data_IF_841598716370
#
_entry.id   IF_841598716370
#
_cell.length_a   1.000
_cell.length_b   1.000
_cell.length_c   1.000
_cell.angle_alpha   90.00
_cell.angle_beta   90.00
_cell.angle_gamma   90.00
#
_symmetry.space_group_name_H-M   'P 1'
#
loop_
_entity.id
_entity.type
_entity.pdbx_description
1 polymer ?
#
# COMPACT_ATOMS: atom_id res chain seq x y z
N UNK A 1 35.65 -7.52 4.94
CA UNK A 1 34.96 -7.75 6.24
C UNK A 1 34.53 -6.09 6.49
N UNK A 2 32.99 -6.22 6.41
CA UNK A 2 32.37 -5.18 6.96
C UNK A 2 31.31 -4.75 6.21
N UNK A 3 30.12 -5.65 6.96
CA UNK A 3 28.71 -6.03 6.73
C UNK A 3 28.07 -4.96 7.81
N UNK A 4 28.00 -3.96 7.30
CA UNK A 4 26.98 -2.66 8.42
C UNK A 4 26.01 -3.05 8.03
N UNK A 5 25.70 -4.34 9.21
CA UNK A 5 24.45 -4.93 10.13
C UNK A 5 23.85 -3.62 10.76
N UNK A 6 23.04 -3.64 9.79
CA UNK A 6 22.10 -2.13 10.71
C UNK A 6 21.19 -2.87 11.09
N UNK A 7 21.19 -3.72 12.46
CA UNK A 7 20.07 -3.93 13.40
C UNK A 7 19.02 -3.06 13.27
N UNK A 8 18.10 -3.16 12.57
CA UNK A 8 16.45 -2.34 12.30
C UNK A 8 16.15 -3.39 14.15
N UNK A 9 16.48 -3.32 15.00
CA UNK A 9 15.71 -3.07 16.17
C UNK A 9 13.95 -3.31 16.27
N UNK A 10 13.24 -4.15 16.38
CA UNK A 10 11.59 -4.67 15.75
C UNK A 10 10.79 -2.99 16.12
N UNK A 11 10.46 -2.38 14.84
CA UNK A 11 9.90 -1.75 14.89
C UNK A 11 8.41 -1.97 14.74
N UNK A 12 7.95 -1.24 15.58
CA UNK A 12 6.08 -1.90 15.46
C UNK A 12 5.99 -1.01 14.52
N UNK A 13 4.81 -1.56 13.99
CA UNK A 13 4.30 -0.95 12.16
C UNK A 13 3.16 -0.46 12.37
N UNK A 14 2.63 0.81 12.36
CA UNK A 14 1.09 0.81 12.54
C UNK A 14 0.33 1.60 10.87
N UNK A 15 -0.52 0.45 10.55
CA UNK A 15 -1.39 1.18 9.20
C UNK A 15 -2.28 1.71 9.54
N UNK A 16 -2.91 2.51 8.88
CA UNK A 16 -3.97 3.38 8.39
C UNK A 16 -4.98 3.27 7.40
N UNK A 17 -5.76 2.04 6.96
CA UNK A 17 -5.95 1.58 5.85
C UNK A 17 -7.54 2.38 5.92
N UNK A 18 -7.89 2.89 4.34
CA UNK A 18 -9.51 2.89 4.32
C UNK A 18 -9.68 2.16 3.14
N UNK A 19 -10.60 1.40 3.99
CA UNK A 19 -11.88 0.67 3.08
C UNK A 19 -13.21 0.87 2.39
N UNK A 20 -13.17 0.78 0.63
CA UNK A 20 -14.83 1.36 0.85
C UNK A 20 -15.38 0.53 -0.43
N UNK A 21 -16.77 0.93 0.08
CA UNK A 21 -17.75 -0.49 -0.71
C UNK A 21 -18.24 0.48 -1.74
N UNK A 22 -17.80 -0.09 -3.06
CA UNK A 22 -19.09 0.67 -4.35
C UNK A 22 -19.27 -0.57 -4.94
N UNK A 23 -21.00 -0.68 -5.41
CA UNK A 23 -21.49 -1.46 -6.27
C UNK A 23 -22.09 -0.33 -7.58
N UNK A 24 -21.40 -1.03 -8.92
CA UNK A 24 -21.24 -0.12 -9.97
C UNK A 24 -22.66 -0.32 -10.61
N UNK A 25 -23.68 0.31 -10.99
CA UNK A 25 -24.91 0.13 -11.55
C UNK A 25 -24.28 0.72 -12.99
N UNK A 26 -24.35 -0.03 -13.86
CA UNK A 26 -24.22 0.65 -15.48
C UNK A 26 -25.36 1.36 -15.95
N UNK A 27 -25.63 2.76 -16.56
CA UNK A 27 -27.11 2.74 -16.74
C UNK A 27 -27.01 3.45 -18.42
N UNK A 28 -27.86 2.55 -19.61
CA UNK A 28 -28.34 2.60 -20.83
C UNK A 28 -28.64 3.95 -21.61
N UNK A 29 -28.35 4.39 -22.70
CA UNK A 29 -28.82 5.56 -23.35
C UNK A 29 -29.70 5.30 -24.58
N UNK A 30 -31.26 5.78 -24.31
CA UNK A 30 -31.96 6.26 -25.35
C UNK A 30 -31.45 7.49 -26.36
N UNK A 31 -32.20 7.17 -27.20
CA UNK A 31 -32.27 8.17 -29.12
C UNK A 31 -33.59 8.54 -28.93
N UNK A 32 -33.51 9.66 -29.88
CA UNK A 32 -34.65 10.00 -30.65
C UNK A 32 -34.73 11.49 -30.49
N UNK A 33 -34.35 12.51 -31.36
CA UNK A 33 -34.97 12.83 -32.69
C UNK A 33 -36.28 13.91 -32.67
N UNK A 34 -36.27 14.36 -33.74
CA UNK A 34 -36.86 16.26 -34.13
C UNK A 34 -37.99 16.37 -33.70
N UNK A 35 -38.10 17.08 -32.79
CA UNK A 35 -39.23 17.71 -31.67
C UNK A 35 -39.40 19.08 -32.14
N UNK A 36 -40.39 20.11 -32.71
CA UNK A 36 -40.72 21.45 -32.92
C UNK A 36 -40.09 22.30 -31.52
N UNK A 37 -39.90 23.75 -32.28
CA UNK A 37 -40.00 25.13 -31.87
C UNK A 37 -39.58 25.19 -30.03
N UNK A 38 -41.31 25.05 -30.11
CA UNK A 38 -42.16 25.28 -28.27
C UNK A 38 -41.67 24.04 -27.22
N UNK A 39 -41.27 22.83 -28.18
CA UNK A 39 -41.33 21.66 -27.32
C UNK A 39 -39.93 21.33 -26.78
N UNK A 40 -39.04 21.60 -27.52
CA UNK A 40 -37.73 21.78 -27.80
C UNK A 40 -37.48 23.09 -26.52
N UNK A 41 -37.67 24.16 -26.37
CA UNK A 41 -37.53 24.69 -25.19
C UNK A 41 -37.94 24.30 -23.83
N UNK A 42 -39.22 23.88 -23.93
CA UNK A 42 -39.61 22.98 -22.76
C UNK A 42 -39.09 22.14 -22.37
N UNK A 43 -38.47 21.10 -23.69
CA UNK A 43 -37.46 20.09 -23.32
C UNK A 43 -36.05 20.64 -22.56
N UNK A 44 -35.37 21.55 -23.42
CA UNK A 44 -34.18 22.65 -23.04
C UNK A 44 -34.33 22.99 -21.63
N UNK A 45 -35.58 23.45 -20.89
CA UNK A 45 -35.80 23.67 -19.39
C UNK A 45 -35.38 22.57 -18.53
N UNK A 46 -36.67 21.68 -19.31
CA UNK A 46 -36.52 20.80 -18.28
C UNK A 46 -35.55 19.56 -18.42
N UNK A 47 -34.40 19.64 -19.29
CA UNK A 47 -33.12 19.05 -19.53
C UNK A 47 -31.66 19.80 -18.77
N UNK A 48 -32.33 21.04 -18.47
CA UNK A 48 -31.67 22.45 -17.63
C UNK A 48 -31.88 21.90 -16.16
N UNK A 49 -33.30 21.81 -16.05
CA UNK A 49 -33.47 21.83 -14.48
C UNK A 49 -33.40 20.21 -13.97
N UNK A 50 -33.26 18.94 -15.07
CA UNK A 50 -32.89 17.51 -14.73
C UNK A 50 -31.16 17.90 -14.17
N UNK A 51 -30.26 18.56 -15.39
CA UNK A 51 -28.83 18.13 -15.10
C UNK A 51 -28.71 19.20 -14.03
N UNK A 52 -29.11 20.26 -13.30
CA UNK A 52 -29.04 20.77 -12.45
C UNK A 52 -29.48 20.08 -11.18
N UNK A 53 -30.49 19.43 -11.03
CA UNK A 53 -30.73 18.01 -9.91
C UNK A 53 -29.87 16.47 -10.09
N UNK A 54 -29.06 16.87 -11.17
CA UNK A 54 -28.05 15.56 -11.26
C UNK A 54 -26.71 16.53 -11.58
N UNK A 55 -26.71 17.67 -10.60
CA UNK A 55 -25.14 18.09 -10.03
C UNK A 55 -24.58 17.07 -9.51
N UNK A 56 -23.97 16.44 -10.27
CA UNK A 56 -23.28 14.88 -9.59
C UNK A 56 -22.77 15.10 -8.32
N UNK A 57 -23.58 14.31 -7.28
CA UNK A 57 -22.96 13.65 -6.48
C UNK A 57 -21.84 13.31 -6.68
N UNK A 58 -20.50 13.54 -7.14
CA UNK A 58 -19.43 13.54 -6.87
C UNK A 58 -19.64 13.07 -4.75
N UNK A 59 -20.13 12.50 -4.95
CA UNK A 59 -19.92 11.48 -3.13
C UNK A 59 -18.40 11.31 -3.59
N UNK A 60 -17.67 12.33 -2.45
CA UNK A 60 -16.34 12.21 -1.72
C UNK A 60 -16.62 10.70 -0.95
N UNK A 61 -15.58 9.57 -1.37
CA UNK A 61 -15.98 8.20 -0.66
C UNK A 61 -16.07 8.87 0.37
N UNK A 62 -16.58 9.19 1.54
CA UNK A 62 -16.66 9.03 3.02
C UNK A 62 -16.34 7.74 3.32
N UNK A 63 -14.65 7.76 3.40
CA UNK A 63 -14.80 6.58 4.61
C UNK A 63 -14.82 5.93 5.58
N UNK A 64 -16.04 5.75 4.93
CA UNK A 64 -16.60 5.29 6.68
C UNK A 64 -15.98 4.21 7.55
N UNK A 65 -14.89 3.77 7.33
CA UNK A 65 -14.02 2.59 8.09
C UNK A 65 -12.80 2.72 7.89
N UNK A 66 -12.59 3.55 8.86
CA UNK A 66 -11.00 3.94 8.80
C UNK A 66 -10.32 2.87 9.71
N UNK A 67 -9.71 2.04 9.59
CA UNK A 67 -8.88 0.34 9.96
C UNK A 67 -7.28 0.49 10.57
N UNK A 68 -7.09 0.78 11.98
CA UNK A 68 -5.76 1.17 12.81
C UNK A 68 -5.14 -1.04 12.91
N UNK A 69 -4.03 -1.16 12.11
CA UNK A 69 -3.92 -2.30 12.43
C UNK A 69 -2.17 -1.86 13.31
N UNK A 70 -1.97 -2.51 13.84
CA UNK A 70 -0.50 -2.98 14.57
C UNK A 70 0.15 -4.30 14.19
N UNK A 71 1.21 -4.30 14.03
CA UNK A 71 2.39 -5.83 13.78
C UNK A 71 3.84 -5.45 14.42
N UNK A 72 4.35 -6.70 14.47
CA UNK A 72 5.83 -6.68 14.32
C UNK A 72 6.57 -7.75 13.75
N UNK A 73 7.38 -6.80 12.48
CA UNK A 73 7.77 -7.70 11.52
C UNK A 73 9.47 -8.49 12.32
N UNK A 74 9.30 -9.76 12.19
CA UNK A 74 10.46 -10.09 12.47
C UNK A 74 11.90 -10.05 11.43
N UNK A 75 12.65 -9.53 12.19
CA UNK A 75 13.95 -9.82 10.94
C UNK A 75 15.17 -10.17 11.65
N UNK A 76 15.53 -11.66 11.08
CA UNK A 76 16.98 -12.15 11.86
C UNK A 76 17.73 -11.92 10.71
N UNK A 77 18.45 -11.25 11.58
CA UNK A 77 20.16 -11.31 11.07
C UNK A 77 21.40 -12.09 11.32
N UNK A 78 21.48 -13.33 10.86
CA UNK A 78 22.03 -14.02 11.12
C UNK A 78 21.85 -15.67 10.62
N UNK A 79 21.89 -16.52 10.82
CA UNK A 79 22.86 -18.21 10.42
C UNK A 79 21.00 -18.82 9.76
N UNK A 80 20.12 -17.85 9.20
CA UNK A 80 18.72 -18.17 8.20
C UNK A 80 19.06 -17.41 7.33
N UNK A 81 19.52 -16.64 6.90
CA UNK A 81 19.68 -15.47 5.88
C UNK A 81 18.43 -16.05 4.41
N UNK A 82 17.27 -16.83 4.74
CA UNK A 82 16.40 -17.15 4.00
C UNK A 82 15.60 -16.19 4.17
N UNK A 83 15.31 -15.45 4.84
CA UNK A 83 13.93 -14.54 4.97
C UNK A 83 14.38 -13.50 3.97
N UNK A 84 15.90 -13.23 3.92
CA UNK A 84 16.17 -12.11 2.99
C UNK A 84 17.42 -12.22 1.53
N UNK A 85 17.37 -12.21 0.80
CA UNK A 85 18.26 -12.90 -0.24
C UNK A 85 18.63 -11.63 -1.05
N UNK A 86 19.92 -11.34 -1.58
CA UNK A 86 20.18 -10.52 -2.55
C UNK A 86 19.92 -11.04 -3.69
N UNK A 87 18.85 -10.56 -4.49
CA UNK A 87 18.23 -10.71 -5.78
C UNK A 87 18.87 -10.02 -6.61
N UNK A 88 20.04 -8.84 -6.38
CA UNK A 88 20.97 -8.43 -7.21
C UNK A 88 21.95 -7.73 -6.26
N UNK A 89 23.25 -7.97 -6.69
CA UNK A 89 24.92 -7.36 -6.08
C UNK A 89 24.92 -6.23 -7.26
N UNK A 90 25.39 -4.72 -7.09
CA UNK A 90 26.06 -3.80 -7.76
C UNK A 90 27.17 -4.18 -8.20
N UNK A 91 27.47 -4.43 -9.83
CA UNK A 91 28.64 -4.87 -10.32
C UNK A 91 30.06 -4.38 -9.78
N UNK A 92 30.16 -3.28 -8.92
CA UNK A 92 31.21 -1.97 -8.70
C UNK A 92 31.48 -1.83 -7.26
N UNK A 93 31.94 -2.34 -6.80
CA UNK A 93 32.27 -2.69 -4.91
C UNK A 93 32.29 -1.15 -4.64
N UNK A 94 32.20 -0.32 -5.13
CA UNK A 94 32.32 1.21 -4.75
C UNK A 94 31.38 1.84 -3.87
N UNK A 95 30.14 1.79 -4.13
CA UNK A 95 29.34 2.66 -2.84
C UNK A 95 29.46 2.57 -1.91
N UNK A 96 29.51 2.86 -0.92
CA UNK A 96 29.73 2.97 0.65
C UNK A 96 28.08 2.41 1.16
N UNK A 97 27.11 2.65 0.38
CA UNK A 97 25.67 2.38 0.89
C UNK A 97 25.40 1.25 0.32
N UNK A 98 25.89 0.54 -0.73
CA UNK A 98 25.62 -0.54 -1.85
C UNK A 98 24.39 -0.12 -2.71
N UNK A 99 24.28 1.04 -2.85
CA UNK A 99 23.10 1.34 -4.23
C UNK A 99 23.07 0.19 -4.54
N UNK A 100 22.13 0.12 -5.16
CA UNK A 100 21.83 -0.55 -6.44
C UNK A 100 21.67 -2.55 -6.17
N UNK A 101 22.03 -2.45 -4.73
CA UNK A 101 21.76 -4.04 -4.29
C UNK A 101 20.15 -3.90 -4.00
N UNK A 102 19.98 -4.70 -4.41
CA UNK A 102 18.71 -5.47 -4.63
C UNK A 102 18.54 -6.64 -3.54
N UNK A 103 17.11 -6.32 -2.33
CA UNK A 103 17.08 -7.97 -1.38
C UNK A 103 15.68 -8.25 -2.30
N UNK A 104 15.04 -9.42 -2.19
CA UNK A 104 14.11 -9.92 -2.05
C UNK A 104 13.96 -10.81 -0.66
N UNK A 105 12.69 -10.29 0.09
CA UNK A 105 12.59 -11.01 1.26
C UNK A 105 11.04 -11.77 1.74
N UNK A 106 11.14 -12.36 2.99
CA UNK A 106 9.82 -12.79 3.61
C UNK A 106 9.96 -12.84 4.81
N UNK A 107 9.48 -11.85 5.50
CA UNK A 107 9.19 -11.00 6.66
C UNK A 107 7.89 -11.84 7.93
N UNK A 108 8.36 -12.89 8.67
CA UNK A 108 6.90 -13.17 9.91
C UNK A 108 6.32 -11.70 10.54
N UNK A 109 5.18 -11.82 10.43
CA UNK A 109 4.30 -11.00 11.05
C UNK A 109 3.67 -11.50 12.21
N UNK A 110 3.97 -10.55 13.53
CA UNK A 110 3.76 -11.10 14.82
C UNK A 110 3.16 -10.20 15.84
N UNK A 111 2.34 -10.70 16.99
CA UNK A 111 1.59 -9.92 17.48
C UNK A 111 1.87 -8.84 18.05
N UNK A 112 2.92 -9.20 19.22
CA UNK A 112 4.02 -8.60 19.75
C UNK A 112 5.19 -8.69 19.33
N UNK A 113 6.18 -7.65 19.61
CA UNK A 113 7.64 -8.10 19.66
C UNK A 113 8.10 -9.25 19.74
N UNK A 114 8.14 -10.20 20.50
CA UNK A 114 8.14 -11.40 20.92
C UNK A 114 8.21 -12.56 19.83
N UNK A 115 9.17 -12.82 19.49
CA UNK A 115 9.13 -13.81 18.03
C UNK A 115 8.14 -15.14 18.40
N UNK A 116 8.02 -15.73 19.61
CA UNK A 116 7.11 -16.79 20.17
C UNK A 116 5.31 -16.66 20.24
N UNK A 117 5.38 -14.75 19.70
CA UNK A 117 4.07 -14.47 20.21
C UNK A 117 3.01 -14.72 18.79
N UNK A 118 1.84 -14.85 18.25
CA UNK A 118 0.93 -15.62 18.11
C UNK A 118 1.18 -14.45 16.10
N UNK A 119 1.76 -15.62 15.20
CA UNK A 119 1.48 -15.13 13.69
C UNK A 119 0.47 -14.76 13.27
N UNK A 120 0.54 -13.74 12.67
CA UNK A 120 -0.55 -12.80 12.23
C UNK A 120 -0.63 -13.06 10.69
N UNK A 121 1.10 -12.87 10.03
CA UNK A 121 0.71 -13.52 8.65
C UNK A 121 2.18 -13.27 8.15
N UNK A 122 2.54 -12.68 7.14
CA UNK A 122 3.85 -12.52 6.30
C UNK A 122 4.23 -11.20 5.64
N UNK A 123 5.43 -10.77 4.91
CA UNK A 123 5.44 -9.64 4.53
C UNK A 123 6.80 -10.18 3.51
N UNK A 124 6.36 -9.77 2.37
CA UNK A 124 6.55 -10.61 1.18
C UNK A 124 6.97 -9.75 0.22
N UNK A 125 8.10 -9.34 -0.39
CA UNK A 125 8.43 -8.15 -1.60
C UNK A 125 9.93 -7.75 -1.59
N UNK A 126 10.60 -6.72 -2.30
CA UNK A 126 11.78 -6.28 -2.60
C UNK A 126 12.05 -4.59 -1.89
N UNK A 127 13.47 -4.88 -1.98
CA UNK A 127 14.00 -3.75 -1.56
C UNK A 127 14.98 -3.16 -2.43
N UNK A 128 15.53 -2.25 -2.81
CA UNK A 128 16.17 -1.49 -3.46
C UNK A 128 17.06 -0.16 -3.23
N UNK A 129 18.18 -0.67 -2.92
CA UNK A 129 19.25 0.77 -2.36
C UNK A 129 19.51 2.01 -3.49
N UNK A 130 18.69 2.73 -3.49
CA UNK A 130 18.60 4.11 -4.33
C UNK A 130 19.22 4.86 -4.76
N UNK A 131 20.38 5.43 -2.87
CA UNK A 131 20.97 6.48 -2.44
C UNK A 131 22.30 5.97 -2.16
N UNK A 132 22.98 6.51 -3.05
CA UNK A 132 24.68 6.81 -2.71
C UNK A 132 25.08 7.45 -1.61
N UNK A 133 24.74 8.26 -0.89
CA UNK A 133 24.89 9.07 0.08
C UNK A 133 25.38 8.59 1.66
N UNK A 134 26.49 9.06 2.30
CA UNK A 134 26.54 7.92 3.69
C UNK A 134 25.85 7.71 4.64
N UNK A 135 24.80 8.99 4.42
CA UNK A 135 24.02 9.22 5.37
C UNK A 135 23.07 8.47 5.65
N UNK A 136 21.83 7.55 4.43
CA UNK A 136 21.04 7.01 4.55
C UNK A 136 21.12 5.91 3.78
N UNK A 137 20.63 4.34 4.02
CA UNK A 137 20.51 3.53 2.46
C UNK A 137 18.78 3.19 2.68
N UNK A 138 18.46 4.63 1.53
CA UNK A 138 17.08 4.47 1.27
C UNK A 138 16.90 3.45 0.72
N UNK A 139 15.92 3.14 0.57
CA UNK A 139 14.92 2.00 0.15
C UNK A 139 13.88 2.50 -1.20
N UNK A 140 13.85 2.14 -1.95
CA UNK A 140 11.98 1.89 -2.44
C UNK A 140 12.29 0.38 -2.20
N UNK A 141 10.97 0.23 -1.74
CA UNK A 141 10.00 -1.01 -1.73
C UNK A 141 8.58 -0.83 -1.86
N UNK A 142 8.77 -2.20 -2.22
CA UNK A 142 7.61 -2.98 -2.88
C UNK A 142 7.38 -4.45 -2.38
N UNK A 143 5.96 -4.52 -1.72
CA UNK A 143 5.88 -5.27 -1.04
C UNK A 143 4.25 -6.02 -0.68
N UNK A 144 4.46 -6.96 -0.07
CA UNK A 144 2.79 -7.51 -0.43
C UNK A 144 2.41 -7.81 1.08
N UNK A 145 1.90 -7.26 2.21
CA UNK A 145 1.03 -7.93 3.33
C UNK A 145 0.32 -8.81 3.21
N UNK A 146 0.59 -10.16 3.56
CA UNK A 146 -0.24 -11.19 3.59
C UNK A 146 -0.61 -11.00 5.52
N UNK A 147 -2.37 -11.16 5.16
CA UNK A 147 -2.83 -11.21 7.10
C UNK A 147 -3.83 -12.63 6.63
N UNK A 148 -3.57 -13.27 7.54
CA UNK A 148 -4.43 -14.53 8.15
C UNK A 148 -4.54 -14.28 9.40
N UNK A 149 -5.53 -14.23 10.27
CA UNK A 149 -4.83 -13.68 11.67
C UNK A 149 -6.53 -12.97 12.00
N UNK A 150 -7.34 -13.90 13.22
CA UNK A 150 -8.57 -13.55 13.76
C UNK A 150 -9.71 -13.37 12.89
N UNK A 151 -10.09 -14.40 12.38
CA UNK A 151 -10.96 -14.39 10.78
C UNK A 151 -10.80 -13.20 10.13
N UNK A 152 -9.23 -12.36 9.89
CA UNK A 152 -9.07 -11.43 8.95
C UNK A 152 -8.27 -11.97 8.39
N UNK A 153 -8.97 -12.34 6.53
CA UNK A 153 -7.92 -12.87 5.35
C UNK A 153 -7.87 -11.99 4.34
N UNK A 154 -6.58 -11.30 3.92
CA UNK A 154 -6.55 -10.49 2.66
C UNK A 154 -5.12 -10.57 2.23
N UNK A 155 -5.02 -9.24 1.45
CA UNK A 155 -3.67 -8.28 1.39
C UNK A 155 -3.49 -7.10 0.86
N UNK A 156 -2.24 -6.50 1.52
CA UNK A 156 -2.17 -5.67 1.24
C UNK A 156 -1.29 -5.12 0.60
N UNK A 157 -1.03 -4.04 -0.39
CA UNK A 157 0.11 -3.48 -1.07
C UNK A 157 0.45 -2.62 -1.04
N UNK A 158 2.09 -2.60 -0.80
CA UNK A 158 2.34 -1.10 -0.32
C UNK A 158 3.73 -0.98 -1.08
N UNK A 159 3.95 0.34 -1.33
CA UNK A 159 4.87 0.83 -1.84
C UNK A 159 5.49 2.47 -1.30
N UNK A 160 6.92 2.65 -1.37
CA UNK A 160 7.25 3.87 -1.33
C UNK A 160 8.66 3.88 -0.66
N UNK A 161 9.48 5.05 0.09
CA UNK A 161 10.72 5.27 0.22
C UNK A 161 11.11 5.06 1.65
N UNK A 162 11.69 3.63 2.13
CA UNK A 162 12.19 3.88 4.13
C UNK A 162 13.85 4.27 3.99
N UNK A 163 13.50 5.70 5.09
CA UNK A 163 14.64 6.02 5.11
C UNK A 163 15.07 5.20 6.74
N UNK A 164 15.63 3.93 6.52
CA UNK A 164 16.16 3.11 7.77
C UNK A 164 16.60 3.35 9.07
N UNK A 165 17.60 5.11 8.89
CA UNK A 165 18.39 5.57 9.50
C UNK A 165 16.79 6.64 10.36
N UNK A 166 15.96 7.18 10.15
CA UNK A 166 15.09 7.87 10.61
C UNK A 166 14.39 7.35 11.39
N UNK A 167 13.81 7.77 12.19
CA UNK A 167 13.01 7.23 13.88
C UNK A 167 11.82 6.92 13.26
N UNK A 168 11.13 7.44 11.51
CA UNK A 168 10.30 6.68 10.92
C UNK A 168 9.83 7.24 9.80
N UNK A 169 9.32 6.08 8.98
CA UNK A 169 9.10 6.25 7.88
C UNK A 169 7.76 5.94 7.09
N UNK A 170 7.24 6.57 5.87
CA UNK A 170 5.92 5.81 6.05
C UNK A 170 6.31 4.97 4.59
N UNK A 171 4.78 3.99 4.19
CA UNK A 171 4.78 3.48 2.93
C UNK A 171 3.41 3.68 2.91
N UNK A 172 2.96 3.79 1.37
CA UNK A 172 1.73 4.17 0.72
C UNK A 172 1.43 2.47 0.40
N UNK A 173 -0.13 2.73 1.26
CA UNK A 173 -1.03 1.60 1.06
C UNK A 173 -1.59 1.35 -0.18
N UNK A 174 -1.23 1.25 -1.22
CA UNK A 174 -1.63 1.19 -2.98
C UNK A 174 -2.95 0.47 -3.30
N UNK A 175 -3.15 -0.70 -2.36
CA UNK A 175 -4.33 -0.91 -2.80
C UNK A 175 -4.70 -2.63 -1.84
N UNK A 176 -5.37 -3.57 -2.08
CA UNK A 176 -5.55 -4.76 -0.81
C UNK A 176 -6.53 -5.69 -1.75
N UNK A 177 -6.31 -6.70 -1.00
CA UNK A 177 -7.46 -7.89 -1.60
C UNK A 177 -7.94 -8.44 -0.28
N UNK A 178 -9.01 -9.26 -0.97
CA UNK A 178 -9.61 -9.94 0.82
C UNK A 178 -10.34 -8.83 1.39
N UNK A 179 -10.56 -9.21 2.62
CA UNK A 179 -10.53 -8.34 3.68
C UNK A 179 -10.41 -6.94 3.43
N UNK A 180 -9.39 -6.36 2.70
CA UNK A 180 -8.73 -5.17 2.36
C UNK A 180 -9.10 -4.94 1.13
N UNK A 181 -10.32 -5.45 0.32
CA UNK A 181 -10.83 -4.75 -0.99
C UNK A 181 -10.78 -3.32 -1.06
N UNK A 182 -10.14 -2.21 -1.88
CA UNK A 182 -10.13 -1.16 -1.94
C UNK A 182 -9.35 -0.49 -1.14
N UNK A 183 -8.78 -0.94 -0.43
CA UNK A 183 -8.09 0.12 0.73
C UNK A 183 -6.70 0.62 0.08
N UNK A 184 -6.93 1.81 1.02
CA UNK A 184 -5.85 3.17 0.96
C UNK A 184 -5.58 3.37 2.16
N UNK A 185 -3.93 4.13 2.29
CA UNK A 185 -3.69 4.80 3.21
C UNK A 185 -1.96 4.68 3.34
N UNK A 186 -1.48 4.46 4.82
CA UNK A 186 -0.30 4.65 4.98
C UNK A 186 0.14 3.51 6.11
N UNK A 187 1.50 2.88 6.34
CA UNK A 187 1.89 2.04 7.32
C UNK A 187 3.51 2.81 7.97
#
# INVERSE_FOLDING_TARGET
>A
MAMLGIAVENPCVCVCVCVSTLSCARTQRPSFAIISRMALFKLLVAVMVVAWSVGAEARGSSCSDTKHLSFYLQQEIGLNELIMVPAARPPVNGTATGFGMQMVYEFIMTQTEDPDSAVMGYVRGTALAVNNTAAATVFVVNNVVHMDFNGVQGTLSQQGEGVFTDSSWEFSIVGGTGAFRMARGYM
#
